data_IF_424969111136
#
_entry.id   IF_424969111136
#
_cell.length_a   1.000
_cell.length_b   1.000
_cell.length_c   1.000
_cell.angle_alpha   90.00
_cell.angle_beta   90.00
_cell.angle_gamma   90.00
#
_symmetry.space_group_name_H-M   'P 1'
#
loop_
_entity.id
_entity.type
_entity.pdbx_description
1 polymer ?
#
# COMPACT_ATOMS: atom_id res chain seq x y z
N UNK A 1 21.54 -6.86 13.34
CA UNK A 1 20.67 -5.72 13.06
C UNK A 1 20.80 -5.75 11.58
N UNK A 2 22.34 -5.81 10.61
CA UNK A 2 22.57 -5.58 9.12
C UNK A 2 21.95 -6.75 8.26
N UNK A 3 22.37 -8.35 9.54
CA UNK A 3 21.58 -9.39 8.05
C UNK A 3 19.95 -9.14 7.80
N UNK A 4 19.25 -8.71 8.86
CA UNK A 4 17.62 -8.35 8.67
C UNK A 4 17.59 -7.49 7.47
N UNK A 5 18.03 -6.56 7.53
CA UNK A 5 17.71 -5.47 6.54
C UNK A 5 18.43 -6.34 5.08
N UNK A 6 19.51 -6.83 4.92
CA UNK A 6 20.19 -7.34 2.94
C UNK A 6 18.82 -8.42 3.40
N UNK A 7 18.28 -9.05 3.98
CA UNK A 7 17.57 -10.57 3.77
C UNK A 7 15.99 -9.60 3.56
N UNK A 8 15.42 -8.51 4.02
CA UNK A 8 14.31 -7.14 3.56
C UNK A 8 14.78 -7.30 1.99
N UNK A 9 16.35 -6.75 1.72
CA UNK A 9 16.18 -5.54 0.57
C UNK A 9 16.33 -7.00 -0.58
N UNK A 10 16.60 -7.83 -0.17
CA UNK A 10 16.61 -9.51 -1.04
C UNK A 10 15.86 -9.50 -1.64
N UNK A 11 14.41 -9.49 -0.45
CA UNK A 11 12.74 -10.25 -0.46
C UNK A 11 12.15 -9.16 -1.49
N UNK A 12 12.21 -7.69 -0.93
CA UNK A 12 11.60 -7.17 -1.48
C UNK A 12 12.09 -6.78 -3.49
N UNK A 13 13.03 -7.19 -3.59
CA UNK A 13 13.91 -7.60 -5.04
C UNK A 13 13.02 -8.26 -5.54
N UNK A 14 13.41 -9.47 -5.06
CA UNK A 14 12.77 -10.58 -5.23
C UNK A 14 11.10 -10.41 -6.08
N UNK A 15 10.41 -10.05 -4.96
CA UNK A 15 8.94 -10.01 -5.32
C UNK A 15 8.53 -8.83 -6.78
N UNK A 16 9.15 -7.71 -6.65
CA UNK A 16 9.11 -7.08 -7.64
C UNK A 16 9.74 -7.69 -9.15
N UNK A 17 10.98 -8.06 -9.14
CA UNK A 17 11.45 -8.99 -10.12
C UNK A 17 10.67 -9.49 -10.48
N UNK A 18 9.80 -10.60 -9.80
CA UNK A 18 8.68 -11.48 -10.08
C UNK A 18 7.31 -11.14 -10.44
N UNK A 19 6.63 -10.08 -10.32
CA UNK A 19 5.70 -8.61 -10.14
C UNK A 19 5.45 -8.36 -11.44
N UNK A 20 6.96 -7.20 -11.30
CA UNK A 20 6.76 -6.28 -12.53
C UNK A 20 7.67 -6.97 -13.86
N UNK A 21 8.46 -7.71 -13.49
CA UNK A 21 9.85 -8.20 -14.28
C UNK A 21 9.71 -8.95 -14.97
N UNK A 22 9.07 -10.52 -14.12
CA UNK A 22 8.76 -11.28 -15.16
C UNK A 22 6.93 -11.88 -15.84
N UNK A 23 6.27 -11.40 -14.70
CA UNK A 23 4.82 -11.74 -14.89
C UNK A 23 4.52 -10.28 -15.89
N UNK A 24 5.05 -9.28 -15.59
CA UNK A 24 4.72 -7.57 -16.09
C UNK A 24 3.28 -7.13 -15.84
N UNK A 25 2.47 -6.72 -17.02
CA UNK A 25 1.50 -6.21 -17.13
C UNK A 25 0.36 -7.24 -16.59
N UNK A 26 -0.56 -7.28 -15.43
CA UNK A 26 -1.50 -7.59 -14.77
C UNK A 26 -2.27 -7.15 -14.30
N UNK A 27 -3.69 -7.41 -15.25
CA UNK A 27 -5.02 -6.81 -15.18
C UNK A 27 -6.13 -7.93 -16.08
N UNK A 28 -7.22 -7.88 -15.48
CA UNK A 28 -8.45 -8.75 -16.04
C UNK A 28 -8.46 -9.20 -17.82
N UNK A 29 -8.09 -7.76 -18.32
CA UNK A 29 -7.65 -8.15 -19.90
C UNK A 29 -6.07 -9.10 -20.12
N UNK A 30 -5.70 -9.29 -19.54
CA UNK A 30 -4.37 -10.52 -19.28
C UNK A 30 -4.34 -11.37 -18.17
N UNK A 31 -5.64 -12.80 -18.30
CA UNK A 31 -5.85 -13.35 -17.71
C UNK A 31 -4.79 -14.53 -17.17
N UNK A 32 -3.46 -14.95 -18.26
CA UNK A 32 -2.79 -15.17 -17.86
C UNK A 32 -1.74 -14.91 -17.17
N UNK A 33 -1.66 -13.10 -16.74
CA UNK A 33 -0.50 -12.58 -16.30
C UNK A 33 -1.55 -12.59 -14.65
N UNK A 34 -2.73 -12.11 -14.65
CA UNK A 34 -3.10 -11.67 -13.66
C UNK A 34 -3.66 -13.30 -12.71
N UNK A 35 -3.85 -13.81 -13.11
CA UNK A 35 -3.64 -15.79 -13.06
C UNK A 35 -2.33 -16.00 -11.78
N UNK A 36 -1.27 -15.80 -12.63
CA UNK A 36 0.41 -16.16 -12.12
C UNK A 36 0.36 -15.04 -10.95
N UNK A 37 -0.01 -13.57 -10.99
CA UNK A 37 0.06 -12.72 -9.75
C UNK A 37 -0.77 -13.25 -8.64
N UNK A 38 -2.09 -13.53 -8.43
CA UNK A 38 -3.11 -14.40 -7.59
C UNK A 38 -2.19 -15.37 -7.07
N UNK A 39 -1.42 -16.87 -8.01
CA UNK A 39 -1.06 -17.85 -7.38
C UNK A 39 0.43 -17.66 -7.08
N UNK A 40 1.14 -16.50 -7.24
CA UNK A 40 2.63 -16.37 -6.64
C UNK A 40 1.78 -15.17 -5.33
N UNK A 41 1.02 -14.57 -5.42
CA UNK A 41 0.73 -14.09 -3.58
C UNK A 41 0.18 -15.15 -2.38
N UNK A 42 -0.55 -16.37 -3.59
CA UNK A 42 -0.96 -17.07 -2.26
C UNK A 42 0.25 -18.01 -1.97
N UNK A 43 0.81 -18.35 -3.14
CA UNK A 43 2.15 -19.08 -2.54
C UNK A 43 2.75 -18.75 -1.45
N UNK A 44 3.32 -17.07 -2.23
CA UNK A 44 4.08 -16.63 -0.63
C UNK A 44 3.60 -16.35 0.70
N UNK A 45 2.27 -16.35 1.17
CA UNK A 45 1.42 -16.75 1.88
C UNK A 45 1.35 -17.41 2.92
N UNK A 46 1.15 -18.61 1.76
CA UNK A 46 0.91 -20.03 2.43
C UNK A 46 2.29 -20.52 2.87
N UNK A 47 3.80 -20.05 2.14
CA UNK A 47 4.99 -20.41 2.71
C UNK A 47 4.59 -20.26 4.03
N UNK A 48 4.49 -18.74 4.10
CA UNK A 48 4.46 -17.89 5.60
C UNK A 48 3.31 -18.61 6.67
N UNK A 49 2.69 -19.61 6.29
CA UNK A 49 1.82 -20.09 7.25
C UNK A 49 0.53 -19.63 7.71
N UNK A 50 0.24 -18.65 6.19
CA UNK A 50 -1.43 -18.12 5.99
C UNK A 50 -2.26 -18.51 5.43
N UNK A 51 -3.48 -18.80 6.05
CA UNK A 51 -4.71 -19.36 5.15
C UNK A 51 -5.05 -18.37 4.63
N UNK A 52 -4.97 -18.16 3.08
CA UNK A 52 -5.52 -17.03 1.90
C UNK A 52 -7.11 -17.77 2.07
N UNK A 53 -7.68 -16.00 1.65
CA UNK A 53 -9.35 -15.76 1.66
C UNK A 53 -9.61 -15.65 0.49
N UNK A 54 -9.89 -15.65 -0.72
CA UNK A 54 -10.34 -15.09 -1.72
C UNK A 54 -11.79 -14.58 -1.83
N UNK A 55 -12.11 -13.34 -1.89
CA UNK A 55 -12.91 -12.21 -2.13
C UNK A 55 -13.33 -12.15 -3.04
N UNK A 56 -14.41 -12.40 -3.64
CA UNK A 56 -14.40 -13.07 -5.45
C UNK A 56 -15.70 -12.13 -5.72
N UNK A 57 -15.60 -11.39 -6.90
CA UNK A 57 -16.79 -10.11 -6.93
C UNK A 57 -16.77 -9.99 -8.23
N UNK A 58 -17.91 -9.17 -8.80
CA UNK A 58 -17.59 -9.22 -10.58
C UNK A 58 -17.13 -7.74 -10.36
N UNK A 59 -16.54 -7.57 -11.57
CA UNK A 59 -15.94 -6.45 -12.10
C UNK A 59 -16.35 -6.17 -13.51
N UNK A 60 -17.51 -5.97 -13.90
CA UNK A 60 -18.20 -5.42 -15.10
C UNK A 60 -18.03 -6.66 -16.10
N UNK A 61 -18.51 -7.77 -15.39
CA UNK A 61 -19.29 -8.61 -15.91
C UNK A 61 -17.89 -9.73 -16.17
N UNK A 62 -16.38 -9.33 -15.97
CA UNK A 62 -15.15 -10.12 -15.37
C UNK A 62 -15.09 -10.51 -13.70
N UNK A 63 -14.63 -11.51 -13.66
CA UNK A 63 -14.33 -12.48 -12.33
C UNK A 63 -13.21 -11.32 -11.86
N UNK A 64 -13.52 -11.04 -10.68
CA UNK A 64 -12.35 -10.20 -9.90
C UNK A 64 -11.72 -10.93 -8.57
N UNK A 65 -10.90 -10.97 -8.34
CA UNK A 65 -9.99 -11.31 -6.82
C UNK A 65 -9.21 -10.75 -5.89
N UNK A 66 -10.13 -10.18 -4.60
CA UNK A 66 -8.97 -9.60 -3.31
C UNK A 66 -8.49 -10.93 -2.80
N UNK A 67 -7.21 -10.80 -2.44
CA UNK A 67 -6.64 -11.67 -1.52
C UNK A 67 -6.36 -11.15 -0.25
N UNK A 68 -6.85 -11.85 0.80
CA UNK A 68 -7.35 -11.60 2.18
C UNK A 68 -6.43 -12.46 3.40
N UNK A 69 -5.05 -12.55 3.82
CA UNK A 69 -5.07 -13.19 5.03
C UNK A 69 -4.99 -12.43 6.56
N UNK A 70 -5.33 -12.73 7.47
CA UNK A 70 -5.35 -12.11 9.19
C UNK A 70 -4.32 -13.22 10.07
N UNK A 71 -4.02 -12.48 10.90
CA UNK A 71 -3.21 -12.91 12.66
C UNK A 71 -4.17 -11.96 13.42
N UNK A 72 -5.08 -13.23 13.84
CA UNK A 72 -6.35 -12.79 14.96
C UNK A 72 -5.58 -12.39 16.24
N UNK A 73 -5.98 -11.09 16.46
CA UNK A 73 -5.61 -10.50 17.86
C UNK A 73 -5.93 -11.17 19.20
N UNK A 74 -5.50 -10.57 20.59
CA UNK A 74 -5.68 -11.35 21.35
C UNK A 74 -6.72 -10.51 21.91
N UNK A 75 -7.08 -9.69 23.28
CA UNK A 75 -7.78 -9.21 24.36
C UNK A 75 -8.85 -8.34 23.52
N UNK A 76 -8.53 -7.94 21.90
CA UNK A 76 -9.30 -6.87 20.74
C UNK A 76 -9.41 -7.67 19.56
N UNK A 77 -9.44 -8.70 19.46
CA UNK A 77 -9.18 -9.51 18.28
C UNK A 77 -10.73 -8.74 17.32
N UNK A 78 -11.62 -8.39 17.81
CA UNK A 78 -12.65 -7.54 16.66
C UNK A 78 -12.29 -6.58 16.06
N UNK A 79 -10.88 -5.70 16.69
CA UNK A 79 -10.75 -4.45 16.56
C UNK A 79 -9.53 -5.29 14.86
N UNK A 80 -9.38 -4.22 14.00
CA UNK A 80 -9.09 -4.84 12.81
C UNK A 80 -8.07 -3.57 12.64
N UNK A 81 -6.60 -3.48 12.31
CA UNK A 81 -6.03 -2.79 11.57
C UNK A 81 -5.61 -3.47 10.07
N UNK A 82 -6.02 -2.98 8.94
CA UNK A 82 -5.74 -3.55 8.00
C UNK A 82 -4.28 -2.52 6.95
N UNK A 83 -3.20 -3.57 6.69
CA UNK A 83 -2.63 -3.62 5.84
C UNK A 83 -3.22 -3.62 4.04
N UNK A 84 -2.95 -2.70 3.28
CA UNK A 84 -3.36 -3.23 1.77
C UNK A 84 -2.62 -2.52 1.02
N UNK A 85 -2.59 -2.96 -0.31
CA UNK A 85 -2.02 -2.28 -1.90
C UNK A 85 -2.94 -3.08 -2.83
N UNK A 86 -2.77 -2.47 -3.79
CA UNK A 86 -3.63 -3.20 -5.32
C UNK A 86 -2.44 -4.19 -5.69
N UNK A 87 -2.72 -4.87 -6.37
CA UNK A 87 -1.70 -5.90 -7.33
C UNK A 87 -2.08 -5.94 -9.25
N UNK A 88 -2.93 -5.03 -9.05
CA UNK A 88 -2.88 -4.89 -10.94
C UNK A 88 -2.52 -3.71 -11.23
N UNK A 89 -2.20 -3.49 -13.16
CA UNK A 89 -1.60 -2.57 -13.44
C UNK A 89 -2.29 -1.53 -14.73
N UNK A 90 -2.29 -0.41 -15.11
CA UNK A 90 -2.49 -0.13 -16.09
C UNK A 90 -2.24 -1.33 -17.21
N UNK A 91 -3.12 -1.63 -17.97
CA UNK A 91 -2.67 -2.31 -19.21
C UNK A 91 -1.66 -2.57 -19.79
N UNK A 92 -0.65 -1.67 -19.94
CA UNK A 92 0.43 -1.56 -21.04
C UNK A 92 1.78 -1.18 -20.03
N UNK A 93 1.62 -1.21 -18.79
CA UNK A 93 2.81 -1.01 -17.64
C UNK A 93 3.37 -2.18 -17.31
N UNK A 94 4.75 -2.27 -16.98
CA UNK A 94 5.27 -3.24 -15.95
C UNK A 94 5.06 -3.60 -14.35
N UNK A 95 4.79 -2.06 -14.05
CA UNK A 95 4.00 -1.25 -12.68
C UNK A 95 5.01 -2.06 -11.75
N UNK A 96 6.16 -1.84 -11.99
CA UNK A 96 7.31 -1.79 -10.53
C UNK A 96 7.18 -1.03 -9.64
N UNK A 97 7.04 0.50 -9.43
CA UNK A 97 6.40 1.16 -8.65
C UNK A 97 5.24 1.42 -8.35
N UNK A 98 4.12 1.17 -9.51
CA UNK A 98 2.94 1.27 -9.33
C UNK A 98 2.26 -0.50 -9.98
N UNK A 99 1.96 -1.38 -8.92
CA UNK A 99 2.58 -0.94 -7.35
C UNK A 99 2.98 -2.37 -7.13
N UNK A 100 3.98 -3.13 -7.76
CA UNK A 100 4.55 -3.59 -7.03
C UNK A 100 5.60 -3.50 -6.07
N UNK A 101 5.67 -2.47 -6.01
CA UNK A 101 6.83 -1.72 -4.24
C UNK A 101 5.92 -2.31 -3.30
N UNK A 102 4.60 -1.89 -3.61
CA UNK A 102 3.78 -1.70 -2.22
C UNK A 102 3.34 -3.22 -1.91
N UNK A 103 2.97 -3.79 -3.10
CA UNK A 103 2.93 -5.92 -2.39
C UNK A 103 4.08 -5.79 -1.98
N UNK A 104 5.42 -5.72 -2.47
CA UNK A 104 6.38 -6.21 -1.98
C UNK A 104 7.07 -6.16 -0.29
N UNK A 105 6.42 -4.88 -0.11
CA UNK A 105 6.41 -4.36 1.14
C UNK A 105 4.94 -5.03 2.21
N UNK A 106 4.11 -4.95 1.33
CA UNK A 106 2.61 -5.84 2.11
C UNK A 106 3.77 -7.36 2.42
N UNK A 107 3.90 -7.94 1.66
CA UNK A 107 4.50 -9.49 1.57
C UNK A 107 5.59 -8.93 2.76
N UNK A 108 6.45 -8.79 3.18
CA UNK A 108 7.35 -8.48 3.83
C UNK A 108 7.16 -7.75 5.34
N UNK A 109 6.39 -7.26 5.35
CA UNK A 109 5.37 -6.69 6.88
C UNK A 109 4.85 -7.64 7.41
N UNK A 110 4.08 -8.47 6.30
CA UNK A 110 3.53 -9.87 6.80
C UNK A 110 3.94 -10.67 7.28
N UNK A 111 5.24 -11.04 6.63
CA UNK A 111 6.22 -12.10 7.07
C UNK A 111 6.87 -11.51 8.42
N UNK A 112 7.31 -10.15 8.92
CA UNK A 112 8.18 -9.68 9.97
C UNK A 112 7.24 -9.73 10.95
N UNK A 113 5.80 -9.64 10.58
CA UNK A 113 4.48 -9.63 12.00
C UNK A 113 4.05 -11.53 12.08
N UNK A 114 3.69 -12.17 11.02
CA UNK A 114 3.60 -13.43 11.43
C UNK A 114 3.28 -14.08 12.59
N UNK A 115 4.62 -13.64 13.60
CA UNK A 115 4.62 -13.91 14.99
C UNK A 115 4.21 -13.31 15.81
N UNK A 116 3.43 -12.24 15.76
CA UNK A 116 3.25 -10.94 16.22
C UNK A 116 2.02 -11.17 17.22
N UNK A 117 2.43 -11.19 18.50
CA UNK A 117 0.91 -11.24 19.29
C UNK A 117 0.43 -9.92 20.00
N UNK A 118 0.09 -9.53 18.78
CA UNK A 118 -0.60 -8.23 19.18
C UNK A 118 -2.12 -8.42 19.78
N UNK A 119 -2.83 -7.22 20.84
CA UNK A 119 -4.20 -7.27 21.11
C UNK A 119 -5.28 -7.16 20.05
N UNK A 120 -4.86 -6.72 18.76
CA UNK A 120 -6.13 -6.31 17.27
C UNK A 120 -5.86 -7.27 16.82
N UNK A 121 -6.58 -7.28 16.18
CA UNK A 121 -6.19 -8.13 14.74
C UNK A 121 -5.80 -7.82 13.49
N UNK A 122 -4.61 -8.49 12.63
CA UNK A 122 -3.82 -7.55 11.78
C UNK A 122 -4.22 -7.93 10.44
N UNK A 123 -4.89 -7.77 9.39
CA UNK A 123 -5.41 -8.24 8.12
C UNK A 123 -4.73 -7.30 6.95
N UNK A 124 -4.01 -7.73 6.02
CA UNK A 124 -2.86 -7.84 5.14
C UNK A 124 -4.14 -8.17 4.05
N UNK A 125 -4.33 -7.15 2.87
CA UNK A 125 -4.95 -7.39 2.14
C UNK A 125 -4.34 -7.09 0.63
N UNK A 126 -4.37 -7.72 -0.32
CA UNK A 126 -3.96 -7.46 -2.14
C UNK A 126 -5.31 -6.95 -2.77
N UNK A 127 -5.33 -6.11 -3.12
CA UNK A 127 -6.84 -5.32 -3.76
C UNK A 127 -6.41 -5.92 -5.15
N UNK A 128 -7.65 -6.23 -6.42
CA UNK A 128 -7.21 -5.99 -7.64
C UNK A 128 -8.28 -4.97 -7.97
N UNK A 129 -8.11 -4.32 -9.41
CA UNK A 129 -8.67 -3.33 -10.47
C UNK A 129 -8.61 -2.15 -9.57
N UNK A 130 -7.73 -1.70 -9.26
CA UNK A 130 -7.43 -0.03 -8.51
C UNK A 130 -7.65 0.55 -9.83
N UNK A 131 -6.74 -0.03 -11.24
CA UNK A 131 -6.64 0.59 -12.09
C UNK A 131 -7.43 0.70 -13.19
N UNK A 132 -7.70 2.36 -13.97
CA UNK A 132 -8.58 2.31 -15.35
C UNK A 132 -8.85 1.10 -15.73
N UNK A 133 -10.00 0.81 -16.34
CA UNK A 133 -11.13 1.36 -16.15
C UNK A 133 -12.27 0.73 -14.89
N UNK A 134 -11.68 0.44 -14.00
CA UNK A 134 -12.31 -0.13 -12.52
C UNK A 134 -11.88 1.29 -11.37
N UNK A 135 -10.63 2.21 -11.46
CA UNK A 135 -10.58 2.93 -11.01
C UNK A 135 -11.96 3.74 -10.33
N UNK A 136 -12.00 3.96 -8.84
CA UNK A 136 -12.97 4.67 -8.19
C UNK A 136 -14.61 4.71 -9.03
N UNK A 137 -14.93 3.48 -9.24
CA UNK A 137 -16.21 2.77 -9.20
C UNK A 137 -15.98 1.61 -8.90
N UNK A 138 -17.41 1.06 -8.59
CA UNK A 138 -18.28 -0.43 -7.75
C UNK A 138 -17.39 -1.40 -7.97
N UNK A 139 -16.86 -1.51 -9.29
CA UNK A 139 -15.99 -3.12 -9.65
C UNK A 139 -14.60 -2.54 -9.35
N UNK A 140 -13.98 -1.17 -8.33
CA UNK A 140 -13.10 -1.74 -7.69
C UNK A 140 -12.69 -2.53 -6.82
N UNK A 141 -11.50 -3.12 -6.77
CA UNK A 141 -11.54 -4.14 -5.30
C UNK A 141 -11.27 -3.48 -3.83
N UNK A 142 -10.73 -2.70 -3.73
CA UNK A 142 -10.90 -1.78 -2.25
C UNK A 142 -12.50 -1.38 -2.06
N UNK A 143 -13.01 -1.01 -3.11
CA UNK A 143 -14.46 -0.51 -2.73
C UNK A 143 -15.47 -1.88 -2.68
N UNK A 144 -15.18 -2.85 -3.10
CA UNK A 144 -15.92 -4.24 -2.63
C UNK A 144 -15.68 -4.44 -1.60
N UNK A 145 -14.34 -4.79 -0.71
CA UNK A 145 -14.02 -4.77 0.46
C UNK A 145 -14.07 -4.16 1.21
N UNK A 146 -14.24 -2.75 1.25
CA UNK A 146 -14.76 -1.73 1.94
C UNK A 146 -16.39 -1.66 2.21
N UNK A 147 -17.04 -2.18 1.48
CA UNK A 147 -18.57 -1.81 1.16
C UNK A 147 -18.66 -3.64 1.93
N UNK A 148 -18.18 -4.89 1.78
CA UNK A 148 -18.34 -5.72 1.92
C UNK A 148 -17.75 -5.45 4.07
N UNK A 149 -17.18 -5.14 3.93
CA UNK A 149 -16.42 -4.88 5.67
C UNK A 149 -17.73 -4.00 6.69
N UNK A 150 -18.23 -2.97 5.92
CA UNK A 150 -18.95 -2.34 6.46
C UNK A 150 -20.66 -3.18 7.06
N UNK A 151 -20.71 -3.95 5.59
CA UNK A 151 -22.37 -4.93 5.70
C UNK A 151 -21.54 -6.34 6.71
N UNK A 152 -20.12 -6.87 6.74
CA UNK A 152 -19.72 -7.52 8.13
C UNK A 152 -19.80 -6.75 9.44
N UNK A 153 -19.95 -5.64 9.54
CA UNK A 153 -19.80 -4.98 10.56
C UNK A 153 -18.53 -5.27 11.48
N UNK A 154 -17.10 -5.07 10.43
CA UNK A 154 -15.87 -4.88 10.97
C UNK A 154 -15.48 -4.07 11.52
N UNK A 155 -15.03 -4.16 12.64
CA UNK A 155 -14.66 -2.68 13.36
C UNK A 155 -13.21 -2.38 12.72
N UNK A 156 -13.11 -1.55 11.70
CA UNK A 156 -11.63 -1.68 10.91
C UNK A 156 -11.33 -0.33 11.61
N UNK A 157 -10.33 -0.19 12.87
CA UNK A 157 -9.70 0.90 13.39
C UNK A 157 -8.88 1.84 13.00
N UNK A 158 -7.92 1.35 12.08
CA UNK A 158 -6.73 1.97 10.85
C UNK A 158 -6.67 0.96 9.67
N UNK A 159 -6.81 1.96 8.72
CA UNK A 159 -6.50 1.23 7.60
C UNK A 159 -5.26 2.32 6.78
N UNK A 160 -4.23 1.70 6.61
CA UNK A 160 -3.13 1.53 5.28
C UNK A 160 -2.79 1.10 4.52
N UNK A 161 -3.55 2.02 3.71
CA UNK A 161 -2.55 1.53 1.75
C UNK A 161 -1.24 2.32 1.61
N UNK A 162 -0.95 0.68 1.06
CA UNK A 162 0.67 1.31 0.59
C UNK A 162 0.32 1.69 -1.09
N UNK A 163 0.80 2.63 -1.53
CA UNK A 163 0.71 3.29 -2.96
C UNK A 163 1.88 4.01 -3.53
N UNK A 164 2.42 3.17 -4.38
CA UNK A 164 3.84 3.19 -4.60
C UNK A 164 4.93 4.11 -3.58
N UNK A 165 5.96 2.65 -3.45
CA UNK A 165 6.76 3.02 -2.20
C UNK A 165 8.18 3.05 -2.65
N UNK A 166 8.56 3.21 -3.90
CA UNK A 166 9.86 2.48 -4.75
C UNK A 166 10.67 3.83 -5.24
N UNK A 167 9.80 4.78 -5.67
CA UNK A 167 11.00 5.85 -6.04
C UNK A 167 11.49 7.01 -5.38
N UNK A 168 12.63 7.74 -5.43
CA UNK A 168 13.19 8.15 -4.91
C UNK A 168 13.77 9.38 -5.40
N UNK A 169 14.51 10.32 -5.41
CA UNK A 169 15.29 11.91 -5.63
C UNK A 169 15.82 12.00 -5.10
N UNK A 170 17.11 12.38 -4.51
CA UNK A 170 17.89 13.18 -3.92
C UNK A 170 17.74 14.74 -4.21
N UNK A 171 17.34 15.34 -5.46
CA UNK A 171 17.76 16.40 -6.54
C UNK A 171 16.81 17.11 -5.84
N UNK A 172 17.53 19.02 -5.89
CA UNK A 172 16.40 19.74 -5.09
C UNK A 172 15.34 19.85 -6.37
N UNK A 173 13.91 20.14 -6.24
CA UNK A 173 12.96 20.25 -6.86
C UNK A 173 12.48 19.38 -7.49
N UNK A 174 13.05 18.18 -7.47
CA UNK A 174 12.45 17.12 -7.62
C UNK A 174 10.82 16.48 -7.46
N UNK A 175 10.53 16.82 -5.67
CA UNK A 175 9.02 16.94 -5.38
C UNK A 175 7.98 17.91 -6.06
N UNK A 176 7.15 17.60 -7.10
CA UNK A 176 6.28 18.86 -7.07
C UNK A 176 5.05 18.75 -5.76
N UNK A 177 4.52 19.59 -5.73
CA UNK A 177 3.67 20.13 -4.97
C UNK A 177 1.99 19.98 -5.85
N UNK A 178 0.75 19.28 -5.61
CA UNK A 178 -0.61 19.44 -6.24
C UNK A 178 -0.93 20.70 -6.60
N UNK A 179 -1.28 21.09 -7.65
CA UNK A 179 -1.81 22.46 -8.39
C UNK A 179 -2.74 22.99 -7.14
N UNK A 180 -3.81 22.35 -7.03
CA UNK A 180 -5.16 22.08 -5.88
C UNK A 180 -4.26 22.89 -4.56
N UNK A 181 -3.12 22.96 -4.19
CA UNK A 181 -2.43 23.31 -2.96
C UNK A 181 -1.73 24.92 -3.21
N UNK A 182 -2.24 25.84 -2.64
CA UNK A 182 -2.29 27.17 -2.59
C UNK A 182 -0.74 27.53 -2.80
N UNK A 183 -0.27 28.23 -3.51
CA UNK A 183 1.00 28.65 -3.52
C UNK A 183 1.86 28.83 -2.44
N UNK A 184 1.68 29.35 -1.45
CA UNK A 184 1.71 30.31 -0.33
C UNK A 184 1.82 29.09 0.71
N UNK A 185 1.29 28.16 0.69
CA UNK A 185 1.72 26.85 1.24
C UNK A 185 2.97 26.21 1.36
N UNK A 186 3.22 26.07 -0.45
CA UNK A 186 4.44 25.41 -0.77
C UNK A 186 5.88 25.16 0.16
N UNK A 187 5.37 26.33 0.71
CA UNK A 187 7.19 26.56 1.48
C UNK A 187 7.09 25.18 2.33
N UNK A 188 6.19 24.64 2.90
CA UNK A 188 5.66 23.59 3.76
C UNK A 188 6.21 22.36 3.24
N UNK A 189 6.21 22.06 2.55
CA UNK A 189 6.50 20.95 1.49
C UNK A 189 7.71 20.61 1.31
N UNK A 190 7.79 19.36 0.83
CA UNK A 190 9.29 18.97 0.93
C UNK A 190 9.62 19.33 -0.26
N UNK A 191 10.88 19.30 -0.84
CA UNK A 191 11.60 20.15 -2.00
C UNK A 191 12.11 18.96 -2.83
N UNK A 192 12.39 17.92 -2.15
CA UNK A 192 13.20 16.25 -2.53
C UNK A 192 12.64 15.35 -2.21
N UNK A 193 12.64 14.71 -3.20
CA UNK A 193 11.67 13.29 -3.35
C UNK A 193 12.30 12.37 -2.48
N UNK A 194 12.85 12.44 -1.44
CA UNK A 194 13.41 11.59 -0.19
C UNK A 194 12.56 11.07 0.98
N UNK A 195 11.62 11.18 1.16
CA UNK A 195 10.73 10.70 1.74
C UNK A 195 9.56 9.69 1.23
N UNK A 196 8.82 8.95 2.64
CA UNK A 196 7.82 8.98 2.58
C UNK A 196 6.76 9.53 2.76
N UNK A 197 5.44 9.98 2.42
CA UNK A 197 4.33 10.25 2.59
C UNK A 197 3.11 9.90 3.33
N UNK A 198 2.57 10.46 4.38
CA UNK A 198 1.23 9.36 5.68
C UNK A 198 0.64 10.57 4.93
N UNK A 199 -0.88 10.41 4.01
CA UNK A 199 -1.36 11.65 3.81
C UNK A 199 -3.04 10.92 4.38
N UNK A 200 -3.65 11.47 5.01
CA UNK A 200 -5.02 11.03 5.63
C UNK A 200 -6.21 12.27 5.70
N UNK A 201 -7.22 11.96 5.65
CA UNK A 201 -8.13 12.86 5.59
C UNK A 201 -8.00 13.01 7.21
N UNK A 202 -8.91 13.96 7.54
CA UNK A 202 -9.22 15.29 8.82
C UNK A 202 -9.76 13.99 10.13
N UNK A 203 -10.11 12.87 9.80
CA UNK A 203 -10.98 11.90 10.50
C UNK A 203 -9.86 11.19 11.04
N UNK A 204 -8.68 10.84 9.98
CA UNK A 204 -7.86 10.15 10.47
C UNK A 204 -6.48 10.79 11.32
N UNK A 205 -6.73 12.09 11.40
CA UNK A 205 -5.97 12.37 12.60
C UNK A 205 -5.08 11.78 13.71
N UNK A 206 -5.98 11.01 14.06
CA UNK A 206 -5.63 10.08 15.58
C UNK A 206 -4.74 9.00 14.53
N UNK A 207 -5.16 8.23 14.18
CA UNK A 207 -4.45 7.27 13.27
C UNK A 207 -2.75 7.90 12.21
N UNK A 208 -3.15 8.74 11.78
CA UNK A 208 -1.77 9.56 11.39
C UNK A 208 -0.76 9.47 12.33
N UNK A 209 -0.94 10.12 13.47
CA UNK A 209 -0.04 10.56 14.71
C UNK A 209 0.30 9.16 15.25
N UNK A 210 -0.31 8.04 15.39
CA UNK A 210 -0.23 6.66 16.32
C UNK A 210 0.88 6.28 15.21
N UNK A 211 0.51 6.79 13.59
CA UNK A 211 1.33 5.73 12.65
C UNK A 211 2.76 6.31 12.59
N UNK A 212 2.98 7.60 12.80
CA UNK A 212 4.37 8.48 12.46
C UNK A 212 4.95 8.28 14.23
N UNK A 213 4.28 8.20 14.77
CA UNK A 213 5.42 7.64 16.00
C UNK A 213 5.39 6.43 16.21
N UNK A 214 4.59 5.26 15.85
CA UNK A 214 5.38 4.10 15.37
C UNK A 214 6.20 3.65 14.26
N UNK A 215 6.02 4.51 13.59
CA UNK A 215 6.84 4.54 11.96
C UNK A 215 8.44 4.64 12.50
N UNK A 216 8.75 6.13 12.85
CA UNK A 216 9.77 6.74 13.80
C UNK A 216 10.39 6.00 14.94
N UNK A 217 9.89 4.65 15.14
CA UNK A 217 10.50 3.86 16.13
C UNK A 217 11.25 2.54 15.00
N UNK A 218 10.58 1.95 13.82
CA UNK A 218 11.09 1.26 12.95
C UNK A 218 12.25 1.75 11.93
N UNK A 219 12.51 3.05 11.28
CA UNK A 219 13.66 3.79 11.02
C UNK A 219 13.43 5.29 11.06
N UNK A 220 15.11 5.75 11.25
CA UNK A 220 15.39 7.38 11.28
C UNK A 220 16.14 7.68 10.40
N UNK A 221 16.55 6.42 8.71
CA UNK A 221 16.62 6.83 7.90
C UNK A 221 15.75 7.17 6.65
N UNK A 222 14.82 7.06 6.61
CA UNK A 222 13.78 7.58 5.69
C UNK A 222 13.17 8.74 6.46
N UNK A 223 13.29 10.07 5.45
CA UNK A 223 12.14 11.44 6.76
C UNK A 223 10.63 10.31 6.31
N UNK A 224 9.75 10.84 7.14
CA UNK A 224 8.65 11.02 6.93
C UNK A 224 7.86 11.80 7.02
N UNK A 225 7.08 12.27 5.73
CA UNK A 225 6.21 14.06 5.93
C UNK A 225 4.91 13.22 6.21
N UNK A 226 3.98 13.59 7.02
CA UNK A 226 2.78 13.38 7.52
C UNK A 226 1.57 14.63 7.34
N UNK A 227 0.71 14.18 6.58
CA UNK A 227 -0.65 15.72 6.45
C UNK A 227 -1.86 14.30 6.65
N UNK A 228 -2.81 15.67 7.37
CA UNK A 228 -4.22 15.67 7.25
C UNK A 228 -4.82 16.58 6.43
N UNK A 229 -5.51 16.28 5.34
CA UNK A 229 -5.87 17.21 4.44
C UNK A 229 -7.39 17.14 4.31
N UNK A 230 -8.50 17.72 4.13
CA UNK A 230 -10.19 18.23 3.49
C UNK A 230 -10.16 17.07 2.69
N UNK A 231 -11.48 16.51 2.31
CA UNK A 231 -11.32 15.04 1.19
C UNK A 231 -11.77 16.14 0.03
N UNK A 232 -12.24 17.30 -0.16
CA UNK A 232 -11.87 18.10 -0.95
C UNK A 232 -11.07 18.07 -2.29
N UNK A 233 -9.77 18.03 -1.71
CA UNK A 233 -8.72 17.67 -1.91
C UNK A 233 -8.40 16.23 -3.08
N UNK A 234 -8.96 16.73 -4.28
CA UNK A 234 -9.36 15.15 -4.99
C UNK A 234 -7.26 14.32 -4.87
N UNK A 235 -6.69 15.00 -5.07
CA UNK A 235 -5.10 14.38 -5.04
C UNK A 235 -5.08 13.53 -3.65
N UNK A 236 -5.62 13.47 -2.84
CA UNK A 236 -5.80 12.45 -1.54
C UNK A 236 -6.20 11.39 -1.40
N UNK A 237 -7.19 11.33 -2.59
CA UNK A 237 -8.23 10.29 -2.75
C UNK A 237 -8.09 9.36 -3.74
N UNK A 238 -6.49 9.80 -4.69
CA UNK A 238 -6.51 8.88 -6.10
C UNK A 238 -5.16 7.63 -5.34
N UNK A 239 -6.18 6.44 -4.59
CA UNK A 239 -5.88 5.35 -4.37
C UNK A 239 -6.87 4.64 -3.59
N UNK A 240 -6.70 3.40 -3.17
CA UNK A 240 -7.82 2.71 -2.35
C UNK A 240 -8.18 2.63 -0.62
N UNK A 241 -7.44 3.82 -0.37
CA UNK A 241 -7.77 4.04 0.91
C UNK A 241 -9.29 5.04 1.04
N UNK A 242 -9.56 5.50 -0.16
CA UNK A 242 -10.49 6.38 -0.66
C UNK A 242 -11.87 5.24 -0.22
N UNK A 243 -12.13 4.55 -0.62
CA UNK A 243 -12.85 3.55 -0.61
C UNK A 243 -12.91 3.44 1.10
N UNK A 244 -12.23 3.51 1.83
CA UNK A 244 -12.35 3.30 3.22
C UNK A 244 -12.90 4.27 4.20
N UNK A 245 -12.30 5.76 3.49
CA UNK A 245 -13.10 6.78 4.29
C UNK A 245 -14.51 6.69 3.69
N UNK A 246 -14.73 6.17 2.36
CA UNK A 246 -16.42 6.54 1.78
C UNK A 246 -17.53 5.56 2.69
N UNK A 247 -16.70 4.20 3.42
CA UNK A 247 -17.48 3.85 4.18
C UNK A 247 -17.15 4.13 5.86
N UNK A 248 -16.60 5.09 6.73
CA UNK A 248 -16.22 5.59 7.33
C UNK A 248 -15.12 5.59 7.82
N UNK A 249 -14.65 4.36 7.90
CA UNK A 249 -13.08 3.98 8.35
C UNK A 249 -12.20 5.34 8.09
N UNK A 250 -11.41 5.36 9.38
CA UNK A 250 -9.78 5.85 9.24
C UNK A 250 -8.83 5.42 8.27
N UNK A 251 -8.22 5.65 7.57
CA UNK A 251 -7.50 5.19 6.52
C UNK A 251 -6.44 6.71 6.12
N UNK A 252 -4.89 5.76 5.75
CA UNK A 252 -3.92 6.53 5.45
C UNK A 252 -2.99 6.14 3.86
N UNK A 253 -3.26 7.29 3.26
CA UNK A 253 -2.08 6.34 1.99
C UNK A 253 -0.95 6.87 2.45
N UNK A 254 -0.11 5.44 2.26
CA UNK A 254 1.61 5.78 2.50
C UNK A 254 2.42 5.75 1.27
N UNK A 255 2.64 6.42 0.50
CA UNK A 255 3.16 6.66 -0.74
C UNK A 255 4.26 7.62 -0.81
N UNK A 256 5.09 7.49 -1.77
CA UNK A 256 6.16 8.43 -2.36
C UNK A 256 5.41 9.15 -3.12
N UNK A 257 4.72 9.57 -3.46
CA UNK A 257 3.96 10.61 -4.32
C UNK A 257 4.26 10.49 -5.57
N UNK A 258 4.64 9.26 -6.00
CA UNK A 258 5.36 9.36 -7.54
C UNK A 258 4.68 10.06 -8.25
N UNK A 259 3.26 10.36 -8.76
CA UNK A 259 2.86 11.16 -10.00
C UNK A 259 3.38 12.63 -9.49
N UNK A 260 3.99 13.06 -8.89
CA UNK A 260 4.51 14.43 -8.65
C UNK A 260 6.14 13.99 -8.39
N UNK A 261 6.54 13.01 -8.77
CA UNK A 261 8.01 12.66 -9.15
C UNK A 261 8.26 11.87 -9.87
N UNK A 262 7.75 10.94 -9.70
CA UNK A 262 8.33 9.57 -10.66
C UNK A 262 8.09 9.79 -12.48
N UNK A 263 9.50 10.08 -13.24
CA UNK A 263 9.01 10.14 -14.72
C UNK A 263 8.37 8.46 -15.66
N UNK A 264 8.46 7.72 -14.75
CA UNK A 264 7.93 5.97 -14.97
C UNK A 264 6.85 6.09 -14.97
N UNK A 265 5.41 6.53 -14.08
CA UNK A 265 4.50 6.97 -13.63
C UNK A 265 3.50 6.53 -14.99
N UNK A 266 2.75 5.14 -15.15
CA UNK A 266 1.85 4.98 -15.88
C UNK A 266 2.61 4.58 -17.33
N UNK A 267 3.98 4.54 -17.42
CA UNK A 267 5.02 3.80 -18.63
C UNK A 267 5.33 2.91 -18.48
N UNK A 268 5.85 2.01 -19.97
CA UNK A 268 6.95 1.15 -19.79
C UNK A 268 7.64 0.87 -19.37
N UNK A 269 8.22 2.13 -19.16
CA UNK A 269 9.42 2.44 -18.29
C UNK A 269 9.43 2.36 -16.86
N UNK A 270 8.58 1.85 -16.07
CA UNK A 270 7.91 1.70 -14.70
C UNK A 270 8.73 -0.07 -14.40
N UNK A 271 10.01 -0.20 -14.29
CA UNK A 271 10.98 -1.46 -14.01
C UNK A 271 11.33 -1.54 -13.08
N UNK A 272 11.66 -2.87 -12.29
CA UNK A 272 12.17 -3.30 -11.22
C UNK A 272 13.80 -1.80 -10.93
N UNK A 273 14.44 -1.54 -11.81
CA UNK A 273 15.89 -1.14 -11.75
C UNK A 273 15.53 0.26 -11.54
N UNK A 274 14.17 0.76 -11.31
CA UNK A 274 14.02 2.39 -11.15
C UNK A 274 13.68 2.08 -9.90
N UNK A 275 13.62 1.51 -9.55
CA UNK A 275 13.29 1.42 -7.51
C UNK A 275 14.87 1.83 -6.64
N UNK A 276 14.27 2.15 -5.98
CA UNK A 276 15.53 2.39 -4.78
C UNK A 276 15.28 1.54 -3.37
N UNK A 277 15.59 0.09 -3.68
CA UNK A 277 15.42 -0.90 -2.43
C UNK A 277 15.91 -0.76 -1.22
N UNK A 278 16.58 -0.02 -0.76
CA UNK A 278 17.09 0.64 0.45
C UNK A 278 16.19 1.51 1.38
N UNK A 279 15.85 2.55 0.13
CA UNK A 279 14.22 2.96 0.84
C UNK A 279 13.26 2.20 1.33
N UNK A 280 12.90 1.13 0.34
CA UNK A 280 12.01 0.52 0.49
C UNK A 280 12.15 -0.18 1.55
N UNK A 281 13.65 -0.64 1.51
CA UNK A 281 13.83 -1.56 3.45
C UNK A 281 13.34 -0.71 4.31
N UNK A 282 13.97 0.53 4.05
CA UNK A 282 12.98 1.91 5.40
C UNK A 282 11.45 1.74 5.57
N UNK A 283 10.57 1.87 4.47
CA UNK A 283 9.34 1.50 4.17
C UNK A 283 9.15 0.43 5.45
N UNK A 284 9.69 -0.69 4.97
CA UNK A 284 9.07 -2.29 5.46
C UNK A 284 9.09 -1.92 7.01
N UNK A 285 10.37 -1.57 7.34
CA UNK A 285 11.10 -1.42 8.66
C UNK A 285 9.99 -0.48 9.85
N UNK A 286 9.66 0.45 8.64
CA UNK A 286 8.98 2.07 9.52
C UNK A 286 7.31 1.29 9.48
N UNK A 287 7.02 0.78 8.54
CA UNK A 287 5.33 0.18 8.47
C UNK A 287 5.38 -1.25 9.13
N UNK A 288 5.69 -2.14 9.38
CA UNK A 288 6.33 -3.12 10.25
C UNK A 288 6.02 -2.26 11.93
N UNK A 289 6.92 -1.18 12.04
CA UNK A 289 6.93 -0.72 13.74
C UNK A 289 5.52 0.00 13.87
N UNK A 290 4.78 0.49 12.89
CA UNK A 290 3.87 1.17 13.08
C UNK A 290 2.68 0.69 13.26
N UNK A 291 2.78 -0.35 12.65
CA UNK A 291 1.47 -1.72 12.70
C UNK A 291 1.46 -2.23 14.20
N UNK A 292 2.82 -3.03 14.39
CA UNK A 292 3.28 -3.37 15.88
C UNK A 292 2.65 -2.41 16.63
N UNK A 293 2.99 -0.91 16.68
CA UNK A 293 1.90 0.15 17.47
C UNK A 293 0.47 -0.03 17.86
N UNK A 294 -0.14 -0.10 16.34
CA UNK A 294 -1.31 -0.16 15.89
C UNK A 294 -1.98 -1.18 16.37
N UNK A 295 -1.99 -2.19 16.83
CA UNK A 295 -1.91 -3.73 17.06
C UNK A 295 -2.33 -3.91 18.56
N UNK A 296 -1.16 -2.88 19.25
CA UNK A 296 -1.30 -2.81 20.78
C UNK A 296 -2.99 -2.09 21.38
#
# INVERSE_FOLDING_TARGET
MNENREQIEANLRLHVDRLAGLIGPRTLQKPKTILATIGYLEAQWHEMGYHVERETYDAMGDEATNLIVQKKGGTRANQIVLLGAHYDTVFSTPGADDNASAVAVLLEVSRLLREHSGKRTARYVSFACEEPPYFNVDSMGSQHHARQSRVRGDDIVGMLCLEMVGYYQLTQGSQLVPDAIPKMLHRFFPRRGNFLAAVGNLRSWNLCWKFRRGFRRGTRRLPLFSIVLPEKINEIRLSDNSSFWDQGYPALMLTDTSFLRNPHYHRSTDTPETLDYPRMTEVTLGVAAAMKKLLR
#
